data_IF_054665408227
#
_entry.id   IF_054665408227
#
_cell.length_a   1.000
_cell.length_b   1.000
_cell.length_c   1.000
_cell.angle_alpha   90.00
_cell.angle_beta   90.00
_cell.angle_gamma   90.00
#
_symmetry.space_group_name_H-M   'P 1'
#
loop_
_entity.id
_entity.type
_entity.pdbx_description
1 polymer ?
#
# COMPACT_ATOMS: atom_id res chain seq x y z
N UNK A 1 -1.90 27.40 -4.85
CA UNK A 1 -2.91 26.80 -4.47
C UNK A 1 -2.76 25.30 -5.60
N UNK A 2 -2.23 24.38 -5.65
CA UNK A 2 -1.79 23.27 -6.95
C UNK A 2 -3.33 23.49 -7.61
N UNK A 3 -2.90 22.88 -8.93
CA UNK A 3 -3.92 22.94 -9.38
C UNK A 3 -4.95 20.85 -9.31
N UNK A 4 -3.76 20.75 -8.74
CA UNK A 4 -4.47 19.29 -8.00
C UNK A 4 -5.55 19.27 -7.28
N UNK A 5 -5.30 20.65 -6.18
CA UNK A 5 -6.55 21.14 -5.17
C UNK A 5 -7.54 21.82 -5.47
N UNK A 6 -7.40 22.52 -6.80
CA UNK A 6 -8.39 23.24 -7.11
C UNK A 6 -9.69 22.42 -7.62
N UNK A 7 -8.81 21.15 -8.33
CA UNK A 7 -9.90 20.62 -8.82
C UNK A 7 -10.90 19.19 -7.74
N UNK A 8 -10.43 19.48 -6.48
CA UNK A 8 -11.30 18.90 -5.41
C UNK A 8 -12.05 19.73 -4.74
N UNK A 9 -12.33 21.28 -5.29
CA UNK A 9 -12.32 22.20 -4.04
C UNK A 9 -11.73 23.13 -3.03
N UNK A 10 -11.01 22.67 -3.14
CA UNK A 10 -9.67 22.95 -2.23
C UNK A 10 -9.26 21.92 -1.17
N UNK A 11 -9.67 20.60 -1.17
CA UNK A 11 -9.72 19.70 -0.08
C UNK A 11 -9.00 18.14 -0.35
N UNK A 12 -7.52 18.27 -0.04
CA UNK A 12 -7.14 17.19 0.13
C UNK A 12 -8.25 15.63 0.28
N UNK A 13 -8.18 14.83 -0.76
CA UNK A 13 -9.26 13.87 -0.34
C UNK A 13 -8.32 12.58 -0.52
N UNK A 14 -8.00 11.40 0.70
CA UNK A 14 -7.25 10.46 0.74
C UNK A 14 -8.68 8.95 0.97
N UNK A 15 -8.12 7.94 0.06
CA UNK A 15 -9.38 6.87 0.09
C UNK A 15 -8.30 5.42 0.57
N UNK A 16 -9.31 4.87 1.15
CA UNK A 16 -8.84 3.14 1.34
C UNK A 16 -10.01 2.91 1.12
N UNK A 17 -9.73 1.19 0.51
CA UNK A 17 -10.99 0.10 0.62
C UNK A 17 -10.38 -0.76 1.55
N UNK A 18 -11.57 -1.53 2.25
CA UNK A 18 -11.76 -2.92 3.00
C UNK A 18 -12.82 -3.76 2.88
N UNK A 19 -13.00 -5.18 2.83
CA UNK A 19 -13.36 -5.91 2.48
C UNK A 19 -13.44 -7.06 2.88
N UNK A 20 -14.35 -7.79 3.50
CA UNK A 20 -14.43 -8.79 4.29
C UNK A 20 -13.66 -8.83 5.81
N UNK A 21 -13.29 -9.60 6.16
CA UNK A 21 -12.40 -10.11 7.63
C UNK A 21 -10.68 -9.79 7.20
N UNK A 22 -10.16 -9.54 6.26
CA UNK A 22 -8.98 -9.68 6.41
C UNK A 22 -8.11 -8.53 7.19
N UNK A 23 -8.96 -7.20 7.11
CA UNK A 23 -8.27 -5.88 7.93
C UNK A 23 -9.68 -5.55 8.76
N UNK A 24 -9.50 -5.68 9.73
CA UNK A 24 -10.30 -5.20 10.69
C UNK A 24 -10.23 -3.26 11.16
N UNK A 25 -10.92 -2.84 11.86
CA UNK A 25 -11.28 -1.49 12.31
C UNK A 25 -9.54 -0.64 12.71
N UNK A 26 -9.02 -1.34 13.25
CA UNK A 26 -7.48 -1.30 14.09
C UNK A 26 -6.59 -0.80 12.47
N UNK A 27 -6.38 -1.51 11.25
CA UNK A 27 -5.81 -1.30 10.41
C UNK A 27 -6.61 0.08 9.79
N UNK A 28 -7.75 0.48 9.82
CA UNK A 28 -8.84 1.51 8.72
C UNK A 28 -8.28 2.79 9.80
N UNK A 29 -8.38 2.45 11.11
CA UNK A 29 -8.23 3.41 12.21
C UNK A 29 -6.73 4.30 12.25
N UNK A 30 -5.76 2.85 12.33
CA UNK A 30 -4.56 3.82 12.75
C UNK A 30 -3.86 4.55 10.97
N UNK A 31 -4.68 3.70 9.69
CA UNK A 31 -4.61 5.17 8.42
C UNK A 31 -5.11 5.76 8.49
N UNK A 32 -6.27 6.02 8.99
CA UNK A 32 -6.73 7.86 9.49
C UNK A 32 -5.72 8.56 10.38
N UNK A 33 -5.38 7.77 11.27
CA UNK A 33 -4.26 8.83 12.45
C UNK A 33 -3.10 9.05 11.69
N UNK A 34 -2.55 7.94 11.18
CA UNK A 34 -1.07 8.61 10.35
C UNK A 34 -1.44 9.22 9.25
N UNK A 35 -3.12 8.94 8.68
CA UNK A 35 -3.28 10.17 7.69
C UNK A 35 -3.34 11.83 8.31
N UNK A 36 -4.02 12.18 9.56
CA UNK A 36 -4.65 13.06 10.01
C UNK A 36 -3.22 13.75 10.49
N UNK A 37 -1.85 12.82 10.97
CA UNK A 37 -0.73 13.08 11.68
C UNK A 37 -0.02 14.26 10.50
N UNK A 38 0.16 13.70 9.53
CA UNK A 38 1.12 14.03 8.28
C UNK A 38 0.59 14.71 7.35
N UNK A 39 -0.81 14.78 7.20
CA UNK A 39 -0.84 16.08 6.22
C UNK A 39 -1.58 17.39 6.83
N UNK A 40 -1.44 18.42 5.76
CA UNK A 40 -1.75 19.87 5.80
C UNK A 40 -3.35 19.72 5.99
N UNK A 41 -4.37 20.32 6.73
CA UNK A 41 -5.98 20.67 6.36
C UNK A 41 -5.78 21.89 5.58
N UNK A 42 -7.04 21.77 4.85
CA UNK A 42 -8.14 20.82 5.12
C UNK A 42 -7.89 19.78 3.92
N UNK A 43 -8.73 17.98 4.94
CA UNK A 43 -8.76 17.08 4.46
C UNK A 43 -9.80 16.41 4.01
N UNK A 44 -10.11 15.11 3.74
CA UNK A 44 -11.17 14.02 4.17
C UNK A 44 -10.86 12.62 3.72
N UNK A 45 -11.10 11.68 4.55
CA UNK A 45 -10.60 10.34 5.04
C UNK A 45 -11.90 9.55 4.23
N UNK A 46 -11.97 9.06 3.05
CA UNK A 46 -13.13 7.84 2.86
C UNK A 46 -12.47 6.63 2.57
N UNK A 47 -13.19 5.39 3.49
CA UNK A 47 -12.95 4.18 3.41
C UNK A 47 -14.56 3.45 2.69
N UNK A 48 -14.11 2.97 1.53
CA UNK A 48 -14.93 1.94 1.04
C UNK A 48 -14.89 0.52 1.97
N UNK A 49 -16.19 0.22 2.50
CA UNK A 49 -16.31 -1.04 3.30
C UNK A 49 -17.57 -1.45 3.18
N UNK A 50 -17.57 -2.75 3.32
CA UNK A 50 -18.53 -3.86 3.77
C UNK A 50 -18.79 -3.86 4.80
N UNK A 51 -17.84 -3.22 6.16
CA UNK A 51 -18.25 -3.54 7.64
C UNK A 51 -17.64 -1.75 8.29
N UNK A 52 -18.59 -1.06 8.94
CA UNK A 52 -18.90 -0.07 9.96
C UNK A 52 -18.14 -0.05 11.14
N UNK A 53 -18.07 -1.11 12.01
CA UNK A 53 -18.19 -1.59 13.21
C UNK A 53 -16.67 -1.15 14.03
N UNK A 54 -16.50 -0.49 14.80
CA UNK A 54 -15.61 0.27 15.40
C UNK A 54 -14.56 1.26 14.81
N UNK A 55 -15.07 1.89 13.55
CA UNK A 55 -14.43 2.61 12.49
C UNK A 55 -14.45 4.00 13.52
N UNK A 56 -13.79 5.21 13.47
CA UNK A 56 -13.85 6.35 14.09
C UNK A 56 -14.55 7.16 13.25
N UNK A 57 -15.28 8.20 14.27
CA UNK A 57 -16.62 8.83 13.41
C UNK A 57 -15.59 9.62 12.56
N UNK A 58 -14.76 10.10 12.55
CA UNK A 58 -13.81 11.15 11.63
C UNK A 58 -13.69 10.59 10.03
N UNK A 59 -13.70 9.12 9.80
CA UNK A 59 -13.63 8.32 9.06
C UNK A 59 -15.01 8.43 7.84
N UNK A 60 -15.08 9.47 6.98
CA UNK A 60 -16.02 8.90 6.07
C UNK A 60 -16.55 7.69 5.60
N UNK A 61 -17.71 6.55 5.80
CA UNK A 61 -17.78 5.45 5.30
C UNK A 61 -18.50 5.65 4.30
N UNK A 62 -18.31 4.99 2.93
CA UNK A 62 -18.92 4.63 1.38
C UNK A 62 -19.56 2.92 1.95
N UNK A 63 -20.19 2.61 0.97
CA UNK A 63 -20.18 1.27 0.48
C UNK A 63 -19.43 1.00 -0.36
N UNK A 64 -18.56 -0.47 -0.66
CA UNK A 64 -17.78 -1.12 -1.69
C UNK A 64 -18.61 -0.73 -2.72
N UNK A 65 -17.67 0.18 -3.97
CA UNK A 65 -18.20 0.28 -5.06
C UNK A 65 -18.86 -0.72 -5.99
N UNK A 66 -19.76 -0.96 -6.93
CA UNK A 66 -20.52 -2.06 -7.30
C UNK A 66 -19.68 -2.51 -8.52
N UNK A 67 -19.32 -3.56 -8.22
CA UNK A 67 -18.77 -4.36 -9.68
C UNK A 67 -19.87 -5.75 -10.04
N UNK A 68 -20.09 -6.11 -10.53
CA UNK A 68 -20.89 -7.19 -10.86
C UNK A 68 -19.77 -8.17 -11.77
N UNK A 69 -19.00 -8.52 -11.06
CA UNK A 69 -18.10 -9.88 -12.28
C UNK A 69 -18.06 -10.70 -11.04
N UNK A 70 -17.26 -12.02 -11.76
CA UNK A 70 -16.89 -13.01 -11.02
C UNK A 70 -15.16 -12.56 -11.14
N UNK A 71 -14.95 -13.12 -9.72
CA UNK A 71 -13.36 -12.02 -9.37
C UNK A 71 -12.72 -13.18 -9.85
N UNK A 72 -11.31 -13.02 -10.47
CA UNK A 72 -10.66 -14.39 -10.73
C UNK A 72 -9.78 -14.98 -9.63
N UNK A 73 -9.97 -16.05 -10.63
CA UNK A 73 -9.68 -17.26 -9.66
C UNK A 73 -8.08 -17.87 -9.83
N UNK A 74 -7.69 -18.39 -8.93
CA UNK A 74 -5.90 -18.78 -9.22
C UNK A 74 -5.17 -18.12 -9.45
N UNK A 75 -5.23 -16.79 -9.61
CA UNK A 75 -4.33 -15.62 -10.24
C UNK A 75 -3.76 -14.66 -9.23
N UNK A 76 -2.29 -14.41 -8.96
CA UNK A 76 -1.78 -13.11 -8.12
C UNK A 76 -2.78 -11.62 -8.52
N UNK A 77 -2.55 -10.80 -7.28
CA UNK A 77 -2.83 -9.64 -7.04
C UNK A 77 -4.19 -9.84 -6.29
N UNK A 78 -4.47 -8.11 -6.11
CA UNK A 78 -5.87 -8.01 -5.13
C UNK A 78 -6.76 -6.71 -6.23
N UNK A 79 -7.28 -7.86 -7.02
CA UNK A 79 -8.02 -7.52 -8.26
C UNK A 79 -9.26 -6.86 -7.86
N UNK A 80 -9.81 -7.23 -6.15
CA UNK A 80 -10.75 -6.37 -5.63
C UNK A 80 -11.03 -4.49 -5.70
N UNK A 81 -9.54 -4.02 -5.77
CA UNK A 81 -9.77 -2.98 -6.00
C UNK A 81 -10.16 -2.30 -7.43
N UNK A 82 -10.67 -3.01 -8.53
CA UNK A 82 -11.33 -2.54 -9.74
C UNK A 82 -12.49 -2.00 -9.34
N UNK A 83 -13.50 -1.88 -7.63
CA UNK A 83 -13.97 -1.54 -7.80
C UNK A 83 -14.12 0.47 -7.36
N UNK A 84 -12.53 0.78 -7.43
CA UNK A 84 -12.37 2.07 -7.70
C UNK A 84 -11.95 2.90 -8.44
N UNK A 85 -12.08 1.76 -9.52
CA UNK A 85 -12.10 2.35 -10.97
C UNK A 85 -13.64 2.90 -11.66
N UNK A 86 -14.49 3.04 -11.10
CA UNK A 86 -15.72 3.38 -11.79
C UNK A 86 -15.71 5.23 -11.80
N UNK A 87 -16.73 5.45 -12.28
CA UNK A 87 -17.41 6.97 -13.07
C UNK A 87 -17.45 7.77 -11.47
N UNK A 88 -18.17 7.02 -10.65
CA UNK A 88 -18.06 7.72 -9.10
C UNK A 88 -17.82 6.92 -8.00
N UNK A 89 -17.39 7.47 -7.16
CA UNK A 89 -16.71 7.04 -5.47
C UNK A 89 -17.74 8.02 -4.61
N UNK A 90 -18.63 7.45 -4.43
CA UNK A 90 -19.56 8.16 -3.42
C UNK A 90 -19.43 9.76 -3.67
N UNK A 91 -19.42 10.83 -2.94
CA UNK A 91 -19.47 12.27 -3.17
C UNK A 91 -18.02 12.74 -3.66
N UNK A 92 -16.90 11.84 -3.89
CA UNK A 92 -15.45 12.17 -3.94
C UNK A 92 -15.67 12.75 -5.83
N UNK A 93 -14.90 13.77 -5.84
CA UNK A 93 -14.48 14.44 -6.99
C UNK A 93 -13.19 15.15 -7.61
N UNK A 94 -12.80 14.80 -8.91
CA UNK A 94 -11.28 14.99 -8.93
C UNK A 94 -10.48 14.58 -8.40
N UNK A 95 -9.36 14.26 -7.92
CA UNK A 95 -8.09 14.06 -7.43
C UNK A 95 -8.51 13.02 -5.76
N UNK A 96 -8.11 11.74 -6.20
CA UNK A 96 -8.27 11.26 -4.89
C UNK A 96 -6.90 10.36 -4.67
N UNK A 97 -6.21 10.40 -3.55
CA UNK A 97 -4.67 9.70 -3.58
C UNK A 97 -5.71 8.42 -2.41
N UNK A 98 -5.28 7.01 -3.02
CA UNK A 98 -5.32 5.99 -2.72
C UNK A 98 -4.62 5.37 -1.90
N UNK A 99 -4.53 4.64 -0.63
CA UNK A 99 -3.74 4.15 0.18
C UNK A 99 -3.93 2.30 0.67
N UNK A 100 -3.32 1.72 0.77
CA UNK A 100 -3.44 0.41 1.21
C UNK A 100 -3.71 0.62 2.84
N UNK A 101 -4.12 -0.41 2.99
CA UNK A 101 -4.75 -0.41 5.05
C UNK A 101 -2.94 -1.03 5.54
N UNK A 102 -1.70 -1.42 5.07
CA UNK A 102 -0.88 -2.36 5.18
C UNK A 102 0.35 -0.93 5.37
N UNK A 103 0.31 -0.07 4.86
CA UNK A 103 1.02 1.01 4.58
C UNK A 103 1.58 1.53 5.91
N UNK A 104 3.13 2.02 6.55
CA UNK A 104 3.24 3.00 7.36
C UNK A 104 3.66 4.59 6.48
N UNK A 105 2.49 5.59 7.35
CA UNK A 105 2.99 7.07 7.34
C UNK A 105 3.62 7.94 8.04
N UNK A 106 5.06 7.88 7.36
CA UNK A 106 6.30 8.27 8.19
C UNK A 106 6.61 10.00 8.22
N UNK A 107 5.83 10.64 6.97
CA UNK A 107 6.12 11.62 6.91
C UNK A 107 5.20 12.60 5.78
N UNK A 108 5.26 13.71 5.64
CA UNK A 108 4.01 14.80 4.96
C UNK A 108 3.56 13.93 3.32
N UNK A 109 2.26 13.81 3.82
CA UNK A 109 1.49 13.96 2.40
C UNK A 109 1.73 14.60 1.52
N UNK A 110 1.40 15.72 1.33
CA UNK A 110 1.28 16.87 0.77
C UNK A 110 2.19 17.08 -0.55
N UNK A 111 3.09 16.53 -0.91
CA UNK A 111 4.00 16.13 -2.38
C UNK A 111 2.76 15.24 -2.60
N UNK A 112 2.11 14.46 -2.39
CA UNK A 112 1.48 13.48 -3.50
C UNK A 112 0.38 13.92 -3.97
N UNK A 113 -0.24 15.07 -3.64
CA UNK A 113 -0.98 16.40 -4.45
C UNK A 113 -0.36 17.31 -5.75
N UNK A 114 0.97 17.78 -5.05
CA UNK A 114 1.60 18.40 -5.84
C UNK A 114 2.49 17.52 -7.56
N UNK A 115 2.21 16.47 -7.64
CA UNK A 115 3.34 15.48 -8.21
C UNK A 115 2.10 15.80 -9.61
N UNK A 116 2.28 16.04 -10.67
CA UNK A 116 1.62 15.84 -11.72
C UNK A 116 0.15 16.75 -11.80
N UNK A 117 -0.57 16.77 -13.08
CA UNK A 117 -1.85 17.48 -13.01
C UNK A 117 -2.74 17.07 -12.11
N UNK A 118 -4.14 17.33 -12.06
CA UNK A 118 -5.31 16.65 -11.62
C UNK A 118 -5.75 15.33 -12.36
N UNK A 119 -5.86 15.61 -13.76
CA UNK A 119 -6.42 14.56 -14.78
C UNK A 119 -5.02 13.11 -14.14
N UNK A 120 -4.18 13.55 -14.15
CA UNK A 120 -2.84 12.50 -14.03
C UNK A 120 -3.33 10.86 -13.05
N UNK A 121 -2.97 10.22 -13.57
CA UNK A 121 -2.63 8.82 -13.17
C UNK A 121 -1.21 8.56 -12.20
N UNK A 122 -0.96 8.81 -11.37
CA UNK A 122 0.34 8.85 -10.47
C UNK A 122 0.57 7.76 -9.71
N UNK A 123 1.42 6.24 -9.54
CA UNK A 123 1.60 5.70 -8.86
C UNK A 123 2.89 5.58 -8.25
N UNK A 124 2.91 4.95 -6.82
CA UNK A 124 4.44 4.53 -6.51
C UNK A 124 5.42 3.74 -7.52
N UNK A 125 6.66 3.79 -7.48
CA UNK A 125 7.29 3.08 -8.31
C UNK A 125 7.75 1.52 -7.74
N UNK A 126 7.43 0.76 -8.16
CA UNK A 126 7.55 -1.00 -7.95
C UNK A 126 8.90 -0.91 -8.26
N UNK A 127 9.64 -1.19 -6.84
CA UNK A 127 11.14 -1.42 -6.35
C UNK A 127 11.25 -2.68 -6.33
N UNK A 128 10.74 -3.73 -6.67
CA UNK A 128 10.85 -5.29 -7.25
C UNK A 128 11.45 -5.92 -8.62
N UNK A 129 10.89 -4.70 -9.61
CA UNK A 129 11.20 -4.93 -10.91
C UNK A 129 11.86 -3.01 -11.69
N UNK A 130 13.01 -2.94 -10.77
CA UNK A 130 13.01 -1.68 -11.73
C UNK A 130 13.64 -1.26 -13.21
N UNK A 131 13.76 -2.05 -13.29
CA UNK A 131 13.82 -2.02 -15.43
C UNK A 131 12.41 -1.61 -16.24
N UNK A 132 11.31 -2.57 -15.38
CA UNK A 132 10.30 -2.79 -15.86
C UNK A 132 9.11 -1.36 -15.92
N UNK A 133 9.61 -0.05 -14.93
CA UNK A 133 9.25 0.84 -14.79
C UNK A 133 7.89 0.51 -14.26
N UNK A 134 7.40 -0.40 -13.67
CA UNK A 134 5.91 -0.60 -13.44
C UNK A 134 5.93 0.18 -11.93
N UNK A 135 4.47 0.58 -12.15
CA UNK A 135 3.81 1.09 -10.60
C UNK A 135 3.48 -0.15 -9.43
N UNK A 136 3.35 0.29 -8.48
CA UNK A 136 2.14 -0.19 -7.63
C UNK A 136 1.21 0.64 -6.89
N UNK A 137 0.11 -0.05 -6.93
CA UNK A 137 -1.14 0.44 -6.66
C UNK A 137 -1.65 0.47 -5.12
N UNK A 138 -0.44 0.28 -4.40
CA UNK A 138 -0.96 0.48 -2.76
C UNK A 138 -0.56 2.06 -2.31
N UNK A 139 -0.02 2.60 -3.16
CA UNK A 139 -0.25 4.50 -3.08
C UNK A 139 -0.23 4.94 -4.67
N UNK A 140 -1.48 5.37 -4.75
CA UNK A 140 -1.70 6.18 -6.29
C UNK A 140 -3.23 7.58 -6.07
N UNK A 141 -2.47 7.95 -6.94
CA UNK A 141 -3.40 9.25 -7.43
C UNK A 141 -4.08 9.12 -8.74
N UNK A 142 -5.27 9.68 -8.53
CA UNK A 142 -6.34 9.29 -9.94
C UNK A 142 -7.47 10.78 -10.05
N UNK A 143 -8.13 11.28 -10.68
CA UNK A 143 -8.86 11.52 -10.79
C UNK A 143 -10.73 10.57 -11.01
N UNK A 144 -11.48 10.98 -9.96
CA UNK A 144 -12.58 9.99 -9.84
C UNK A 144 -13.16 9.71 -11.52
N UNK A 145 -13.34 8.52 -11.70
CA UNK A 145 -13.91 8.41 -13.07
C UNK A 145 -12.73 8.40 -14.30
N UNK A 146 -11.33 8.39 -13.95
CA UNK A 146 -10.10 8.43 -14.88
C UNK A 146 -10.26 7.44 -15.31
N UNK A 147 -10.18 5.88 -14.46
CA UNK A 147 -9.94 4.83 -14.49
C UNK A 147 -11.40 4.05 -15.63
N UNK A 148 -12.15 4.52 -16.22
CA UNK A 148 -13.19 3.53 -15.99
C UNK A 148 -13.02 3.15 -17.49
N UNK A 149 -12.15 3.48 -18.35
CA UNK A 149 -11.61 2.36 -19.33
C UNK A 149 -11.14 1.05 -19.15
N UNK A 150 -9.91 1.17 -17.90
CA UNK A 150 -9.75 -0.30 -17.22
C UNK A 150 -10.79 -1.29 -16.27
N UNK A 151 -11.84 -0.53 -15.85
CA UNK A 151 -13.18 -0.77 -15.52
C UNK A 151 -13.98 -1.85 -16.22
N UNK A 152 -14.51 -1.47 -17.62
CA UNK A 152 -14.60 -1.66 -18.37
C UNK A 152 -13.94 -2.80 -19.21
N UNK A 153 -12.48 -2.88 -19.45
CA UNK A 153 -11.82 -3.77 -20.21
C UNK A 153 -11.73 -4.93 -18.87
N UNK A 154 -11.73 -4.67 -17.92
CA UNK A 154 -11.84 -5.65 -16.73
C UNK A 154 -13.43 -6.33 -16.61
N UNK A 155 -14.40 -5.60 -16.71
CA UNK A 155 -15.75 -6.56 -16.57
C UNK A 155 -15.90 -7.30 -18.04
N UNK A 156 -15.00 -6.81 -18.88
CA UNK A 156 -15.52 -7.35 -20.32
C UNK A 156 -14.80 -8.96 -20.04
N UNK A 157 -13.96 -9.35 -19.09
CA UNK A 157 -13.10 -10.45 -18.99
C UNK A 157 -12.13 -10.45 -18.25
N UNK A 158 -12.48 -10.70 -16.83
CA UNK A 158 -11.72 -10.50 -15.55
C UNK A 158 -10.87 -11.43 -15.32
N UNK A 159 -11.19 -12.73 -15.58
CA UNK A 159 -9.99 -13.73 -15.46
C UNK A 159 -9.04 -13.95 -16.47
N UNK A 160 -9.02 -13.31 -17.83
CA UNK A 160 -8.46 -12.80 -18.78
C UNK A 160 -7.05 -12.20 -18.61
N UNK A 161 -7.76 -10.82 -18.03
CA UNK A 161 -7.37 -9.45 -17.65
C UNK A 161 -6.34 -10.27 -16.64
N UNK A 162 -6.59 -11.10 -15.53
CA UNK A 162 -5.91 -11.10 -14.41
C UNK A 162 -4.50 -12.13 -15.08
N UNK A 163 -4.93 -13.38 -16.19
CA UNK A 163 -3.92 -14.17 -16.57
C UNK A 163 -2.94 -13.53 -16.83
N UNK A 164 -3.25 -12.45 -18.06
CA UNK A 164 -2.51 -11.79 -18.71
C UNK A 164 -1.45 -10.89 -17.76
N UNK A 165 -2.11 -9.89 -16.73
CA UNK A 165 -1.63 -9.23 -15.94
C UNK A 165 -0.69 -9.57 -14.80
N UNK A 166 -1.20 -10.95 -14.55
CA UNK A 166 -0.55 -11.37 -12.72
C UNK A 166 -1.21 -10.16 -11.92
N UNK A 167 -1.10 -9.29 -11.67
CA UNK A 167 -1.51 -8.39 -10.48
C UNK A 167 -2.47 -7.34 -11.33
N UNK A 168 -3.14 -6.78 -10.37
CA UNK A 168 -3.55 -5.43 -10.57
C UNK A 168 -2.90 -4.31 -11.34
N UNK A 169 -1.96 -3.94 -10.38
CA UNK A 169 -0.43 -3.00 -10.49
C UNK A 169 -0.33 -2.70 -11.84
N UNK A 170 0.00 -3.87 -12.48
CA UNK A 170 0.55 -3.92 -13.97
C UNK A 170 -0.61 -3.48 -14.59
N UNK A 171 -1.79 -4.39 -14.78
CA UNK A 171 -2.72 -3.63 -15.43
C UNK A 171 -3.10 -1.97 -15.59
N UNK A 172 -2.87 -1.73 -14.38
CA UNK A 172 -3.18 -0.05 -14.03
C UNK A 172 -1.76 0.35 -14.62
N UNK A 173 -0.59 0.08 -14.27
CA UNK A 173 0.50 0.79 -15.00
C UNK A 173 0.55 0.99 -16.65
N UNK A 174 0.09 0.13 -16.96
CA UNK A 174 -0.06 -0.46 -18.60
C UNK A 174 -1.48 0.35 -19.41
N UNK A 175 -2.28 0.72 -18.52
CA UNK A 175 -3.46 1.16 -19.50
C UNK A 175 -3.95 2.26 -18.85
N UNK A 176 -3.52 2.55 -17.63
CA UNK A 176 -3.69 4.04 -17.40
C UNK A 176 -4.07 4.99 -18.27
N UNK A 177 -5.26 6.10 -18.43
CA UNK A 177 -5.27 6.74 -20.18
C UNK A 177 -4.14 7.91 -19.28
N UNK A 178 -3.55 8.45 -20.51
CA UNK A 178 -2.79 9.45 -20.44
C UNK A 178 -1.52 9.18 -19.97
N UNK A 179 -1.43 7.96 -19.49
CA UNK A 179 0.07 7.03 -18.75
C UNK A 179 0.13 7.58 -17.61
N UNK A 180 0.77 6.41 -17.27
CA UNK A 180 1.36 6.04 -15.89
C UNK A 180 2.58 7.16 -15.30
N UNK A 181 2.42 7.91 -14.15
CA UNK A 181 3.07 8.92 -13.68
C UNK A 181 3.90 8.29 -12.74
N UNK A 182 4.86 8.54 -11.96
CA UNK A 182 5.38 8.16 -10.76
C UNK A 182 5.64 9.18 -9.91
N UNK A 183 5.83 9.05 -8.54
CA UNK A 183 6.03 9.78 -7.56
C UNK A 183 7.31 9.89 -7.40
N UNK A 184 7.78 10.45 -6.82
CA UNK A 184 9.46 10.72 -6.23
C UNK A 184 9.99 9.24 -5.94
N UNK A 185 10.74 7.99 -6.33
CA UNK A 185 11.30 6.99 -5.31
C UNK A 185 11.37 7.53 -4.01
N UNK A 186 12.03 8.06 -3.38
CA UNK A 186 12.42 8.27 -2.22
C UNK A 186 11.00 8.67 -1.40
N UNK A 187 9.85 8.88 -1.83
CA UNK A 187 8.74 9.58 -1.06
C UNK A 187 8.44 8.19 -0.95
N UNK A 188 8.32 7.41 -1.14
CA UNK A 188 7.84 5.89 -1.01
C UNK A 188 8.47 4.57 -1.19
N UNK A 189 8.64 3.93 0.42
CA UNK A 189 10.27 2.89 0.37
C UNK A 189 9.35 1.64 0.64
N UNK A 190 10.44 0.82 0.18
CA UNK A 190 10.06 -0.77 0.40
C UNK A 190 10.70 -1.10 1.85
N UNK A 191 10.25 -1.59 2.79
CA UNK A 191 10.86 -1.94 4.00
C UNK A 191 11.95 -2.96 4.16
N UNK A 192 11.96 -3.82 2.97
CA UNK A 192 12.77 -5.05 3.31
C UNK A 192 13.95 -4.61 2.58
N UNK A 193 14.14 -3.35 1.38
CA UNK A 193 14.81 -3.39 0.07
C UNK A 193 15.59 -2.05 1.23
N UNK A 194 14.80 -1.25 1.75
CA UNK A 194 15.21 0.17 2.06
C UNK A 194 15.47 0.43 3.23
N UNK A 195 14.80 -0.23 4.07
CA UNK A 195 14.74 0.01 5.32
C UNK A 195 15.63 -0.94 6.12
N UNK A 196 15.37 -1.87 5.66
CA UNK A 196 16.51 -3.45 6.32
C UNK A 196 18.09 -3.60 6.05
N UNK A 197 18.59 -3.41 6.32
CA UNK A 197 20.07 -4.23 6.12
C UNK A 197 20.36 -5.54 5.48
N UNK A 198 21.15 -5.69 4.82
CA UNK A 198 21.65 -6.58 4.38
C UNK A 198 22.13 -7.58 5.35
N UNK A 199 22.49 -9.01 5.06
CA UNK A 199 23.83 -10.24 6.03
C UNK A 199 24.74 -9.61 5.49
N UNK A 200 25.75 -9.48 7.02
CA UNK A 200 25.01 -9.85 8.22
C UNK A 200 25.07 -8.69 8.86
N UNK A 201 24.84 -7.13 8.73
CA UNK A 201 24.35 -6.12 9.25
C UNK A 201 22.90 -6.17 9.84
N UNK A 202 22.11 -7.31 9.55
CA UNK A 202 20.33 -7.49 10.23
C UNK A 202 20.93 -7.61 10.91
N UNK A 203 22.08 -8.58 12.07
CA UNK A 203 21.88 -9.32 12.91
C UNK A 203 22.34 -7.87 14.02
N UNK A 204 23.14 -6.84 13.86
CA UNK A 204 23.01 -6.18 14.51
C UNK A 204 22.70 -4.30 14.47
N UNK A 205 22.55 -4.06 13.66
CA UNK A 205 21.09 -2.83 13.01
C UNK A 205 20.29 -3.52 13.15
N UNK A 206 19.23 -2.37 13.74
CA UNK A 206 17.59 -2.60 13.49
C UNK A 206 17.33 -2.07 12.09
N UNK A 207 16.40 -2.13 11.36
CA UNK A 207 16.09 -1.50 10.03
C UNK A 207 15.81 0.05 10.15
N UNK A 208 16.75 0.78 9.59
CA UNK A 208 16.62 2.65 9.42
C UNK A 208 15.08 2.60 8.64
N UNK A 209 15.08 4.23 9.41
CA UNK A 209 13.86 5.43 8.49
C UNK A 209 15.16 6.01 7.77
N UNK A 210 14.68 6.04 6.39
CA UNK A 210 15.40 7.09 6.00
C UNK A 210 14.53 8.25 5.87
N UNK A 211 15.08 9.74 5.92
CA UNK A 211 14.61 10.88 6.33
C UNK A 211 13.73 11.50 4.86
N UNK A 212 13.83 11.06 3.87
CA UNK A 212 13.17 11.38 2.80
C UNK A 212 11.70 10.91 2.71
N UNK A 213 12.02 9.07 3.64
CA UNK A 213 10.03 8.39 3.35
C UNK A 213 9.37 9.47 3.71
N UNK A 214 8.43 8.95 3.31
CA UNK A 214 7.00 9.69 3.74
C UNK A 214 6.11 8.47 3.64
N UNK A 215 6.21 7.32 3.27
CA UNK A 215 5.42 5.64 2.97
C UNK A 215 5.92 5.06 3.28
N UNK A 216 6.18 4.01 3.89
CA UNK A 216 7.11 3.10 4.31
C UNK A 216 6.05 1.73 3.91
N UNK A 217 6.41 0.71 2.74
CA UNK A 217 5.85 -0.56 2.12
C UNK A 217 6.35 -1.53 2.92
N UNK A 218 5.04 -2.37 2.58
CA UNK A 218 4.89 -3.70 3.74
C UNK A 218 4.66 -4.95 2.29
N UNK A 219 4.96 -5.18 0.92
CA UNK A 219 4.65 -6.04 0.34
C UNK A 219 5.45 -7.70 0.96
N UNK A 220 4.65 -8.81 -0.10
CA UNK A 220 5.12 -10.17 0.22
C UNK A 220 4.92 -10.58 1.44
N UNK A 221 3.64 -10.06 2.25
CA UNK A 221 3.08 -11.12 3.67
C UNK A 221 4.04 -10.74 4.65
N UNK A 222 4.91 -9.47 4.68
CA UNK A 222 5.15 -8.51 5.38
C UNK A 222 4.10 -7.95 6.07
N UNK A 223 3.72 -7.35 7.69
CA UNK A 223 2.98 -6.09 7.98
C UNK A 223 3.69 -5.74 8.79
N UNK A 224 3.11 -4.15 8.84
CA UNK A 224 3.79 -3.33 9.82
C UNK A 224 3.72 -4.07 11.74
N UNK A 225 3.03 -4.88 11.77
CA UNK A 225 3.08 -5.27 13.39
C UNK A 225 4.70 -6.55 13.41
N UNK A 226 4.59 -7.07 12.05
CA UNK A 226 5.79 -8.19 12.30
C UNK A 226 6.92 -7.65 11.83
N UNK A 227 7.06 -6.11 11.71
CA UNK A 227 8.24 -5.54 11.65
C UNK A 227 8.79 -4.99 13.14
N UNK A 228 7.66 -4.72 13.78
CA UNK A 228 7.42 -4.05 15.42
C UNK A 228 8.27 -5.34 15.96
N UNK A 229 7.68 -6.24 15.90
CA UNK A 229 8.03 -7.66 16.27
C UNK A 229 9.32 -8.14 16.29
N UNK A 230 9.93 -7.84 14.95
CA UNK A 230 11.25 -8.52 14.38
C UNK A 230 10.91 -9.48 14.09
N UNK A 231 9.47 -9.83 13.29
CA UNK A 231 9.17 -11.45 12.60
C UNK A 231 9.27 -11.20 11.09
N UNK A 232 9.63 -12.34 10.26
CA UNK A 232 9.73 -12.19 8.76
C UNK A 232 8.28 -12.76 8.82
N UNK A 233 7.70 -11.75 8.59
CA UNK A 233 6.25 -12.05 8.02
C UNK A 233 5.50 -13.05 8.90
N UNK A 234 3.98 -13.81 8.15
CA UNK A 234 3.41 -14.30 9.13
C UNK A 234 3.46 -16.27 9.90
N UNK A 235 5.12 -16.38 8.90
CA UNK A 235 5.34 -17.37 9.02
C UNK A 235 6.61 -17.60 10.40
N UNK A 236 7.18 -16.46 10.10
CA UNK A 236 8.31 -16.14 11.39
C UNK A 236 7.87 -16.11 12.36
N UNK A 237 9.30 -16.48 13.32
CA UNK A 237 9.21 -16.35 14.55
C UNK A 237 10.33 -15.57 15.22
N UNK A 238 9.48 -14.67 15.97
CA UNK A 238 10.72 -13.26 16.97
C UNK A 238 11.20 -14.13 17.21
N UNK A 239 12.91 -14.08 17.22
CA UNK A 239 13.81 -14.25 17.87
C UNK A 239 14.94 -13.32 18.16
N UNK A 240 15.85 -13.89 19.08
CA UNK A 240 17.08 -12.97 19.64
C UNK A 240 17.82 -13.21 18.05
N UNK A 241 19.41 -12.87 17.80
CA UNK A 241 19.97 -13.10 16.94
C UNK A 241 20.72 -14.23 16.85
N UNK A 242 21.13 -14.77 18.30
CA UNK A 242 21.66 -16.46 18.69
C UNK A 242 20.56 -17.22 18.27
N UNK A 243 19.12 -17.25 18.48
CA UNK A 243 18.36 -17.61 18.65
C UNK A 243 17.80 -18.05 17.30
N UNK A 244 17.97 -17.28 16.25
CA UNK A 244 17.96 -17.33 15.00
C UNK A 244 18.56 -18.19 14.22
N UNK A 245 20.51 -17.54 14.51
CA UNK A 245 21.27 -18.02 14.11
C UNK A 245 21.13 -19.80 14.67
N UNK A 246 20.92 -20.27 15.86
CA UNK A 246 20.69 -21.83 16.45
C UNK A 246 19.59 -22.19 15.39
N UNK A 247 18.02 -21.73 15.17
CA UNK A 247 17.32 -22.20 14.29
C UNK A 247 17.98 -22.43 12.84
N UNK A 248 19.21 -22.12 12.50
CA UNK A 248 19.79 -22.80 11.58
C UNK A 248 19.75 -25.01 11.62
N UNK A 249 20.03 -24.91 12.86
CA UNK A 249 20.05 -26.41 13.13
C UNK A 249 18.43 -26.80 13.30
N UNK A 250 17.29 -26.24 13.33
CA UNK A 250 16.28 -26.94 13.60
C UNK A 250 15.25 -27.73 12.33
N UNK A 251 14.94 -29.32 12.55
CA UNK A 251 14.69 -29.95 12.11
C UNK A 251 13.29 -28.78 11.45
N UNK A 252 12.66 -28.45 11.76
CA UNK A 252 11.17 -26.94 12.08
C UNK A 252 11.63 -25.94 10.87
N UNK A 253 12.80 -25.88 10.27
CA UNK A 253 13.65 -24.79 9.76
C UNK A 253 12.53 -24.89 8.32
N UNK A 254 11.75 -24.21 8.10
CA UNK A 254 11.17 -23.66 6.53
C UNK A 254 11.99 -23.29 5.28
N UNK A 255 13.06 -22.76 5.56
CA UNK A 255 13.60 -22.39 4.59
C UNK A 255 14.96 -22.90 4.79
N UNK A 256 14.94 -23.88 3.45
CA UNK A 256 16.30 -25.08 3.80
C UNK A 256 17.33 -24.36 3.13
N UNK A 257 17.21 -23.34 2.79
CA UNK A 257 18.34 -22.47 1.79
C UNK A 257 19.24 -21.62 3.37
N UNK A 258 20.25 -22.45 3.84
CA UNK A 258 20.58 -21.45 4.49
C UNK A 258 21.32 -19.90 4.92
N UNK A 259 21.92 -19.83 3.49
CA UNK A 259 22.00 -18.16 3.40
C UNK A 259 20.82 -17.36 3.34
N UNK A 260 19.92 -18.11 2.52
CA UNK A 260 17.92 -16.95 2.42
C UNK A 260 17.81 -17.05 3.97
N UNK A 261 17.91 -18.04 4.56
CA UNK A 261 17.29 -18.28 6.08
C UNK A 261 18.07 -17.21 6.53
N UNK A 262 19.26 -16.83 7.01
CA UNK A 262 20.13 -15.85 7.94
C UNK A 262 19.63 -14.69 6.96
N UNK A 263 19.54 -14.34 5.88
CA UNK A 263 19.00 -13.23 5.32
C UNK A 263 16.97 -12.67 5.76
N UNK A 264 16.82 -13.70 6.41
CA UNK A 264 15.07 -13.51 6.95
C UNK A 264 15.27 -12.96 8.11
N UNK A 265 16.42 -12.61 9.31
CA UNK A 265 16.36 -11.95 10.44
C UNK A 265 15.76 -10.62 10.10
N UNK A 266 15.48 -9.88 11.25
CA UNK A 266 14.56 -8.81 11.47
C UNK A 266 15.11 -8.50 12.86
N UNK A 267 15.68 -7.00 13.18
CA UNK A 267 15.57 -6.84 14.65
C UNK A 267 14.26 -5.76 14.69
N UNK A 268 13.76 -6.36 15.98
CA UNK A 268 12.21 -5.12 16.21
C UNK A 268 12.73 -3.69 15.92
N UNK A 269 11.79 -3.15 15.31
CA UNK A 269 11.66 -1.91 14.50
C UNK A 269 10.94 -0.69 14.98
N UNK A 270 11.72 -0.37 16.32
CA UNK A 270 10.51 0.36 17.10
C UNK A 270 9.94 1.65 16.10
N UNK A 271 10.63 2.20 15.49
CA UNK A 271 9.84 3.44 14.46
C UNK A 271 8.78 3.00 13.74
N UNK A 272 8.08 1.68 13.52
CA UNK A 272 7.16 1.39 12.96
C UNK A 272 6.06 1.43 13.83
N UNK A 273 6.59 0.98 15.27
CA UNK A 273 5.17 1.60 16.64
C UNK A 273 4.88 2.84 16.42
N UNK A 274 5.93 3.75 16.49
CA UNK A 274 6.09 5.20 16.86
C UNK A 274 5.02 5.59 15.88
N UNK A 275 5.27 5.21 14.32
CA UNK A 275 4.18 5.95 13.25
C UNK A 275 2.71 4.89 13.24
N UNK A 276 3.12 3.77 13.21
CA UNK A 276 1.77 2.79 13.16
C UNK A 276 1.56 2.67 14.20
N UNK A 277 0.44 3.80 14.51
CA UNK A 277 -0.55 4.06 15.59
C UNK A 277 -1.62 4.69 15.11
N UNK A 278 -2.50 4.82 16.25
CA UNK A 278 -3.70 5.96 16.58
C UNK A 278 -3.42 6.96 16.75
#
# INVERSE_FOLDING_TARGET
MTSVLAASGGVKQVICISWGTKYGAPFINRLYAMVARNITPPFTFTCFTDNRDKLRPEILCEDLPPLDVEMPKNTKGIWPKARLWGPKLGSLQGPVLFLDLDVVIVGSLDSFFEVGGPEDVVLAVNQTTPFERLGQTSVFRFAVGKLVPLQERFRADPQGVADEYRFEQRFVTRNAPGGAKFFPRRHVLHFRQDCRWPFPLNYYLAPRLPADARIVLFPRGLLPQHAIDGQFGYKGRAATPLGHVRGLFSSERRERNPFRYLRHYIRPTGWVAEHWRE
#
